data_IF_285373377377
#
_entry.id   IF_285373377377
#
_cell.length_a   1.000
_cell.length_b   1.000
_cell.length_c   1.000
_cell.angle_alpha   90.00
_cell.angle_beta   90.00
_cell.angle_gamma   90.00
#
_symmetry.space_group_name_H-M   'P 1'
#
loop_
_entity.id
_entity.type
_entity.pdbx_description
1 polymer ?
#
# COMPACT_ATOMS: atom_id res chain seq x y z
N UNK A 1 -7.35 6.80 15.08
CA UNK A 1 -5.81 7.61 15.59
C UNK A 1 -5.11 6.52 14.50
N UNK A 2 -4.72 7.16 13.24
CA UNK A 2 -3.42 6.65 12.60
C UNK A 2 -2.44 6.44 13.14
N UNK A 3 -1.98 5.92 14.17
CA UNK A 3 -0.53 6.21 14.62
C UNK A 3 0.32 5.64 13.05
N UNK A 4 1.32 6.35 12.62
CA UNK A 4 1.76 6.18 11.47
C UNK A 4 2.47 4.30 11.77
N UNK A 5 2.87 3.96 10.84
CA UNK A 5 3.41 2.45 11.21
C UNK A 5 4.98 3.17 11.58
N UNK A 6 5.96 1.93 11.62
CA UNK A 6 7.34 2.48 12.03
C UNK A 6 8.17 2.28 10.58
N UNK A 7 7.38 2.74 9.92
CA UNK A 7 8.07 3.40 8.47
C UNK A 7 9.32 3.71 8.73
N UNK A 8 10.62 3.41 8.08
CA UNK A 8 11.82 4.49 8.31
C UNK A 8 12.08 5.38 7.19
N UNK A 9 12.45 6.56 7.70
CA UNK A 9 12.06 8.26 7.24
C UNK A 9 12.90 7.71 5.66
N UNK A 10 12.67 8.66 4.86
CA UNK A 10 13.47 8.93 3.66
C UNK A 10 14.93 9.48 3.61
N UNK A 11 15.73 8.63 3.05
CA UNK A 11 16.95 9.01 2.91
C UNK A 11 17.83 8.39 1.63
N UNK A 12 19.04 9.01 1.90
CA UNK A 12 20.08 8.57 0.13
C UNK A 12 20.01 7.25 0.05
N UNK A 13 18.96 5.80 0.73
CA UNK A 13 19.69 4.52 -0.08
C UNK A 13 18.36 4.16 0.19
N UNK A 14 17.71 4.44 0.62
CA UNK A 14 16.06 3.38 0.87
C UNK A 14 15.04 3.90 -0.18
N UNK A 15 15.19 4.90 -1.24
CA UNK A 15 14.16 5.55 -1.65
C UNK A 15 12.98 3.93 -2.34
N UNK A 16 13.68 2.69 -2.88
CA UNK A 16 12.63 1.96 -3.08
C UNK A 16 11.90 1.38 -2.24
N UNK A 17 12.26 0.74 -1.00
CA UNK A 17 12.01 0.51 0.25
C UNK A 17 10.93 1.29 0.96
N UNK A 18 11.52 2.31 1.00
CA UNK A 18 10.21 3.63 1.64
C UNK A 18 9.23 3.59 0.68
N UNK A 19 9.62 3.73 -0.88
CA UNK A 19 8.29 4.54 -1.79
C UNK A 19 7.33 3.23 -1.98
N UNK A 20 7.55 1.90 -1.35
CA UNK A 20 6.73 0.54 -1.42
C UNK A 20 5.86 0.83 0.06
N UNK A 21 6.54 0.85 0.93
CA UNK A 21 6.08 1.10 2.60
C UNK A 21 5.40 2.49 2.53
N UNK A 22 5.22 3.31 1.76
CA UNK A 22 4.69 4.71 1.67
C UNK A 22 3.17 4.17 1.02
N UNK A 23 3.77 3.51 -0.53
CA UNK A 23 2.60 2.76 -1.09
C UNK A 23 1.49 2.14 -0.17
N UNK A 24 1.89 1.14 0.15
CA UNK A 24 1.04 0.06 1.27
C UNK A 24 0.69 0.59 2.38
N UNK A 25 1.15 1.51 3.19
CA UNK A 25 0.23 2.82 4.03
C UNK A 25 -0.42 3.59 3.50
N UNK A 26 -0.53 4.06 2.37
CA UNK A 26 -1.54 5.08 1.45
C UNK A 26 -2.53 4.09 1.12
N UNK A 27 -2.43 2.27 0.78
CA UNK A 27 -3.67 2.24 0.44
C UNK A 27 -4.09 1.42 1.67
N UNK A 28 -3.73 1.16 3.05
CA UNK A 28 -4.01 0.70 4.39
C UNK A 28 -5.01 1.73 4.66
N UNK A 29 -4.75 3.35 4.22
CA UNK A 29 -5.53 4.42 4.82
C UNK A 29 -6.74 4.59 3.82
N UNK A 30 -7.28 3.89 2.70
CA UNK A 30 -7.84 3.84 1.63
C UNK A 30 -7.53 5.31 0.59
N UNK A 31 -6.45 5.99 0.40
CA UNK A 31 -5.97 7.14 0.04
C UNK A 31 -4.88 7.03 -1.13
N UNK A 32 -4.78 5.87 -1.46
CA UNK A 32 -3.51 5.63 -2.74
C UNK A 32 -4.37 5.86 -4.02
N UNK A 33 -5.86 5.09 -3.80
CA UNK A 33 -6.24 5.87 -5.74
C UNK A 33 -6.30 7.14 -5.74
N UNK A 34 -6.25 8.34 -4.83
CA UNK A 34 -5.96 9.54 -5.61
C UNK A 34 -4.60 9.92 -5.50
N UNK A 35 -3.31 9.40 -5.09
CA UNK A 35 -2.15 9.43 -6.09
C UNK A 35 -2.06 8.27 -6.91
N UNK A 36 -2.51 7.29 -6.93
CA UNK A 36 -2.21 6.92 -8.52
C UNK A 36 -3.12 7.33 -9.65
N UNK A 37 -4.00 8.42 -9.09
CA UNK A 37 -4.42 9.18 -10.42
C UNK A 37 -6.28 8.47 -10.57
N UNK A 38 -6.45 7.47 -9.85
CA UNK A 38 -8.13 6.59 -10.06
C UNK A 38 -8.98 7.49 -10.04
N UNK A 39 -8.82 8.54 -8.67
CA UNK A 39 -10.06 9.11 -8.17
C UNK A 39 -10.84 10.66 -9.38
N UNK A 40 -10.43 10.34 -10.67
CA UNK A 40 -10.91 11.00 -11.59
C UNK A 40 -12.37 9.95 -12.50
N UNK A 41 -12.15 9.08 -11.67
CA UNK A 41 -13.54 7.80 -12.12
C UNK A 41 -13.60 7.55 -10.91
N UNK A 42 -15.52 7.90 -11.16
CA UNK A 42 -16.89 7.58 -10.57
C UNK A 42 -16.19 6.80 -9.13
N UNK A 43 -16.08 7.49 -7.90
CA UNK A 43 -16.98 6.71 -6.73
C UNK A 43 -18.17 6.49 -6.21
N UNK A 44 -18.75 5.81 -7.72
CA UNK A 44 -19.96 5.34 -7.46
C UNK A 44 -19.77 3.47 -7.91
N UNK A 45 -20.03 2.63 -7.11
CA UNK A 45 -20.37 1.45 -7.04
C UNK A 45 -19.26 0.67 -7.36
N UNK A 46 -18.30 0.88 -7.93
CA UNK A 46 -16.48 -0.09 -7.85
C UNK A 46 -16.08 0.43 -7.11
N UNK A 47 -16.85 0.63 -5.74
CA UNK A 47 -15.77 1.44 -4.56
C UNK A 47 -15.57 0.53 -2.93
N UNK A 48 -16.27 -0.44 -2.96
CA UNK A 48 -16.30 -0.93 -1.81
C UNK A 48 -15.43 -2.08 -1.70
N UNK A 49 -15.09 -2.75 -2.84
CA UNK A 49 -14.68 -4.17 -2.97
C UNK A 49 -13.14 -3.63 -3.39
N UNK A 50 -13.15 -2.91 -4.39
CA UNK A 50 -11.48 -2.28 -4.22
C UNK A 50 -10.43 -1.90 -3.59
N UNK A 51 -11.25 -1.11 -2.60
CA UNK A 51 -11.15 -0.13 -1.12
C UNK A 51 -10.44 -1.61 -0.18
N UNK A 52 -11.48 -2.46 -0.27
CA UNK A 52 -11.36 -3.80 0.67
C UNK A 52 -10.01 -4.50 0.24
N UNK A 53 -9.28 -4.68 -1.09
CA UNK A 53 -8.48 -4.79 -1.72
C UNK A 53 -7.16 -3.95 -0.83
N UNK A 54 -7.55 -2.77 -1.62
CA UNK A 54 -6.25 -2.23 -1.23
C UNK A 54 -5.66 -2.18 0.12
N UNK A 55 -6.91 -1.98 1.15
CA UNK A 55 -6.90 -2.08 2.47
C UNK A 55 -5.75 -3.28 2.37
N UNK A 56 -6.42 -4.41 2.69
CA UNK A 56 -5.95 -5.31 2.58
C UNK A 56 -4.20 -5.65 2.42
N UNK A 57 -3.91 -4.87 0.88
CA UNK A 57 -3.02 -5.52 0.23
C UNK A 57 -1.56 -4.79 1.23
N UNK A 58 -2.16 -3.52 1.91
CA UNK A 58 -1.27 -2.38 2.46
C UNK A 58 -1.48 -3.40 4.03
N UNK A 59 -2.29 -3.72 4.76
CA UNK A 59 -1.87 -4.32 5.89
C UNK A 59 -0.90 -5.80 5.70
N UNK A 60 -1.44 -6.46 4.62
CA UNK A 60 -0.02 -7.72 4.28
C UNK A 60 1.05 -7.12 4.37
N UNK A 61 1.34 -5.92 3.24
CA UNK A 61 2.83 -5.71 2.54
C UNK A 61 3.54 -5.26 4.00
N UNK A 62 2.70 -4.22 5.02
CA UNK A 62 3.06 -3.92 6.43
C UNK A 62 3.27 -4.81 7.49
N UNK A 63 2.79 -6.12 7.56
CA UNK A 63 2.77 -7.01 8.46
C UNK A 63 4.04 -7.74 8.04
N UNK A 64 4.77 -7.70 6.46
CA UNK A 64 6.06 -8.81 6.66
C UNK A 64 7.01 -8.36 7.43
N UNK A 65 8.10 -8.86 7.27
CA UNK A 65 9.33 -8.84 7.78
C UNK A 65 10.13 -8.01 6.52
N UNK A 66 11.32 -6.81 7.01
CA UNK A 66 11.60 -6.20 5.81
C UNK A 66 12.64 -7.07 4.94
N UNK A 67 13.33 -7.88 5.08
CA UNK A 67 13.87 -9.12 4.18
C UNK A 67 13.54 -10.00 3.82
N UNK A 68 11.47 -10.01 3.90
CA UNK A 68 11.01 -10.81 3.20
C UNK A 68 10.08 -9.92 2.24
N UNK A 69 10.14 -9.37 2.25
CA UNK A 69 9.23 -8.20 1.44
C UNK A 69 9.59 -8.25 -0.03
N UNK A 70 10.74 -8.73 -0.32
CA UNK A 70 11.02 -8.97 -1.93
C UNK A 70 10.58 -9.97 -2.50
N UNK A 71 9.88 -10.87 -1.65
CA UNK A 71 8.55 -11.84 -2.46
C UNK A 71 7.60 -11.66 -2.56
N UNK A 72 7.48 -10.32 -2.49
CA UNK A 72 5.69 -9.63 -2.99
C UNK A 72 5.89 -8.66 -4.00
N UNK A 73 7.29 -8.01 -4.19
CA UNK A 73 7.28 -6.80 -5.26
C UNK A 73 6.32 -6.70 -6.23
N UNK A 74 6.70 -8.35 -6.71
CA UNK A 74 5.41 -8.09 -8.48
C UNK A 74 4.20 -8.63 -7.75
N UNK A 75 3.62 -8.69 -6.79
CA UNK A 75 2.44 -8.52 -6.25
C UNK A 75 1.96 -7.91 -5.35
N UNK A 76 2.02 -7.04 -4.93
CA UNK A 76 2.20 -6.28 -4.26
C UNK A 76 0.53 -5.65 -3.65
N UNK A 77 0.05 -5.09 -5.08
CA UNK A 77 -0.91 -4.72 -5.39
C UNK A 77 -2.20 -5.95 -5.54
N UNK A 78 -2.00 -7.06 -5.31
CA UNK A 78 -2.57 -8.12 -5.44
C UNK A 78 -2.65 -8.99 -3.73
N UNK A 79 -3.66 -8.69 -3.01
CA UNK A 79 -3.71 -9.17 -1.70
C UNK A 79 -4.10 -10.53 -1.77
N UNK A 80 -4.68 -11.20 -2.57
CA UNK A 80 -4.80 -12.35 -3.38
C UNK A 80 -3.48 -13.79 -3.22
N UNK A 81 -3.05 -12.96 -4.19
CA UNK A 81 -1.47 -13.52 -4.59
C UNK A 81 -0.37 -13.41 -3.55
N UNK A 82 -0.16 -12.42 -2.13
CA UNK A 82 0.36 -12.82 -1.25
C UNK A 82 0.45 -13.60 -0.32
#
# INVERSE_FOLDING_TARGET
SSSLPNITKLNSTNYNTWADEVKAWLCSQNVWCIVDGLSTCLLTVLDAWQIKLDKAAGYIFLLVEDNQKIHLKAISDDPVKM
#
